data_IF_446658119864
#
_entry.id   IF_446658119864
#
_cell.length_a   1.000
_cell.length_b   1.000
_cell.length_c   1.000
_cell.angle_alpha   90.00
_cell.angle_beta   90.00
_cell.angle_gamma   90.00
#
_symmetry.space_group_name_H-M   'P 1'
#
loop_
_entity.id
_entity.type
_entity.pdbx_description
1 polymer ?
#
# COMPACT_ATOMS: atom_id res chain seq x y z
N UNK A 1 -41.94 7.85 -2.23
CA UNK A 1 -41.30 7.41 -3.24
C UNK A 1 -39.63 8.10 -2.99
N UNK A 2 -38.53 7.29 -2.43
CA UNK A 2 -37.51 8.21 -2.00
C UNK A 2 -36.61 6.99 -3.06
N UNK A 3 -36.31 8.32 -4.56
CA UNK A 3 -35.37 7.85 -5.21
C UNK A 3 -34.16 7.46 -4.79
N UNK A 4 -33.74 6.45 -4.80
CA UNK A 4 -32.48 6.11 -4.46
C UNK A 4 -31.76 6.49 -5.75
N UNK A 5 -31.05 7.61 -5.32
CA UNK A 5 -29.55 7.85 -6.39
C UNK A 5 -28.75 6.79 -6.50
N UNK A 6 -28.63 6.20 -7.32
CA UNK A 6 -27.64 4.99 -7.37
C UNK A 6 -26.26 5.87 -7.58
N UNK A 7 -25.02 5.68 -6.40
CA UNK A 7 -24.11 6.64 -6.41
C UNK A 7 -23.02 6.69 -7.31
N UNK A 8 -22.77 7.60 -8.03
CA UNK A 8 -21.92 7.78 -9.18
C UNK A 8 -20.32 7.12 -8.83
N UNK A 9 -20.21 6.45 -9.74
CA UNK A 9 -18.97 5.61 -9.66
C UNK A 9 -17.92 6.70 -9.66
N UNK A 10 -16.70 6.30 -8.85
CA UNK A 10 -15.43 7.54 -8.99
C UNK A 10 -14.93 7.21 -9.88
N UNK A 11 -14.19 8.47 -10.48
CA UNK A 11 -13.78 8.92 -11.49
C UNK A 11 -12.39 8.19 -11.76
N UNK A 12 -11.45 7.66 -10.56
CA UNK A 12 -10.54 6.65 -10.70
C UNK A 12 -10.99 5.72 -9.79
N UNK A 13 -9.53 4.84 -9.52
CA UNK A 13 -9.53 3.83 -8.39
C UNK A 13 -8.31 3.21 -8.46
N UNK A 14 -8.40 2.38 -7.22
CA UNK A 14 -6.80 2.44 -6.47
C UNK A 14 -6.65 1.41 -6.76
N UNK A 15 -5.09 0.89 -6.97
CA UNK A 15 -4.45 -0.49 -7.23
C UNK A 15 -3.54 -0.31 -5.55
N UNK A 16 -3.67 -1.22 -4.39
CA UNK A 16 -3.28 -1.47 -3.50
C UNK A 16 -1.82 -1.75 -3.47
N UNK A 17 -0.42 -1.67 -3.17
CA UNK A 17 0.44 -2.34 -3.12
C UNK A 17 1.35 -2.45 -1.98
N UNK A 18 1.47 -3.89 -1.24
CA UNK A 18 1.72 -3.99 -0.48
C UNK A 18 2.69 -5.35 -0.47
N UNK A 19 3.30 -5.66 0.59
CA UNK A 19 4.71 -6.21 0.58
C UNK A 19 5.30 -6.57 1.64
N UNK A 20 6.15 -7.47 2.10
CA UNK A 20 7.13 -7.48 2.99
C UNK A 20 8.05 -5.96 2.69
N UNK A 21 8.47 -5.69 3.63
CA UNK A 21 9.57 -4.64 3.80
C UNK A 21 11.06 -5.14 2.75
N UNK A 22 11.14 -4.43 2.10
CA UNK A 22 12.41 -4.69 1.19
C UNK A 22 11.95 -5.27 0.01
N UNK A 23 10.81 -5.80 -0.33
CA UNK A 23 10.17 -6.44 -1.55
C UNK A 23 10.50 -5.50 -2.63
N UNK A 24 10.59 -4.09 -2.96
CA UNK A 24 10.81 -3.51 -3.74
C UNK A 24 9.36 -2.56 -4.06
N UNK A 25 8.34 -2.95 -3.37
CA UNK A 25 7.00 -1.81 -3.60
C UNK A 25 7.10 -0.69 -4.32
N UNK A 26 8.31 0.37 -3.12
CA UNK A 26 7.88 1.53 -3.43
C UNK A 26 9.13 2.02 -5.17
N UNK A 27 10.18 1.14 -5.38
CA UNK A 27 10.39 1.31 -6.80
C UNK A 27 9.72 0.68 -7.62
N UNK A 28 9.20 -0.17 -7.31
CA UNK A 28 7.79 -0.86 -8.54
C UNK A 28 6.92 0.28 -8.81
N UNK A 29 6.01 0.77 -8.01
CA UNK A 29 5.37 1.76 -7.84
C UNK A 29 5.67 3.12 -8.77
N UNK A 30 6.72 3.78 -8.42
CA UNK A 30 7.62 4.98 -9.21
C UNK A 30 7.87 4.50 -10.67
N UNK A 31 8.15 3.05 -11.07
CA UNK A 31 8.21 3.24 -12.18
C UNK A 31 7.32 3.00 -13.55
N UNK A 32 5.63 3.19 -12.57
CA UNK A 32 4.55 2.77 -13.01
C UNK A 32 4.18 4.41 -13.88
N UNK A 33 4.82 5.36 -13.31
CA UNK A 33 4.51 6.82 -13.77
C UNK A 33 3.19 7.13 -13.31
N UNK A 34 2.63 6.13 -12.23
CA UNK A 34 1.06 6.89 -12.36
C UNK A 34 1.40 7.30 -10.35
N UNK A 35 0.75 8.42 -10.61
CA UNK A 35 0.62 9.09 -8.65
C UNK A 35 0.36 7.84 -7.78
N UNK A 36 1.58 8.24 -6.72
CA UNK A 36 1.94 7.03 -5.75
C UNK A 36 1.26 8.22 -4.47
N UNK A 37 0.46 7.51 -3.60
CA UNK A 37 0.23 7.65 -2.21
C UNK A 37 1.04 6.61 -1.43
N UNK A 38 1.55 7.74 -0.78
CA UNK A 38 2.46 6.71 0.20
C UNK A 38 1.25 6.50 1.95
N UNK A 39 1.03 5.12 1.47
CA UNK A 39 0.64 4.91 3.06
C UNK A 39 1.62 4.68 4.39
N UNK A 40 2.42 4.95 4.20
CA UNK A 40 3.41 4.73 5.42
C UNK A 40 3.72 6.24 6.04
N UNK A 41 3.11 7.48 5.16
CA UNK A 41 2.94 8.65 5.97
C UNK A 41 1.63 8.64 6.84
N UNK A 42 0.94 7.56 7.07
CA UNK A 42 -0.35 7.31 7.69
C UNK A 42 -0.46 7.21 9.43
N UNK A 43 1.42 6.51 9.99
CA UNK A 43 1.28 6.40 10.72
C UNK A 43 0.63 7.57 12.22
N UNK A 44 0.46 6.48 13.37
CA UNK A 44 0.06 7.59 14.55
C UNK A 44 1.79 8.18 15.06
N UNK A 45 1.30 9.15 15.56
CA UNK A 45 2.51 9.95 15.97
C UNK A 45 2.94 9.19 17.21
N UNK A 46 4.32 9.36 17.73
CA UNK A 46 4.87 8.59 19.12
C UNK A 46 4.53 8.74 20.00
N UNK A 47 3.59 9.74 20.54
CA UNK A 47 3.27 10.27 21.77
C UNK A 47 1.72 9.53 21.90
N UNK A 48 0.94 8.82 20.88
CA UNK A 48 -0.52 8.61 20.49
C UNK A 48 -1.05 7.63 21.50
N UNK A 49 -1.75 7.52 22.41
CA UNK A 49 -1.94 6.53 23.46
C UNK A 49 -2.47 5.51 23.22
N UNK A 50 -2.91 5.95 22.22
CA UNK A 50 -3.59 4.21 21.26
C UNK A 50 -2.79 3.13 20.76
N UNK A 51 -1.66 3.43 20.42
CA UNK A 51 -0.15 2.54 20.22
C UNK A 51 -0.26 1.14 20.77
N UNK A 52 -0.13 0.27 20.02
CA UNK A 52 0.33 -1.15 20.48
C UNK A 52 1.38 -1.14 21.11
N UNK A 53 1.44 -1.51 22.37
CA UNK A 53 2.70 -1.95 22.96
C UNK A 53 3.31 -3.35 22.34
N UNK A 54 4.88 -3.73 22.14
CA UNK A 54 5.24 -5.34 21.97
C UNK A 54 4.60 -5.93 23.52
N UNK A 55 4.84 -7.38 23.01
CA UNK A 55 4.45 -8.29 24.31
C UNK A 55 5.52 -8.04 25.58
N UNK A 56 6.73 -7.86 24.86
CA UNK A 56 8.20 -8.20 25.76
C UNK A 56 8.42 -6.75 26.70
N UNK A 57 7.69 -5.80 26.45
CA UNK A 57 7.75 -4.94 27.10
C UNK A 57 8.91 -3.60 26.25
N UNK A 58 8.93 -4.42 24.54
CA UNK A 58 10.14 -3.64 24.25
C UNK A 58 10.15 -2.10 23.58
N UNK A 59 8.59 -1.70 24.07
CA UNK A 59 8.12 -0.40 23.42
C UNK A 59 7.14 -0.65 22.49
N UNK A 60 6.66 0.03 21.25
CA UNK A 60 5.81 0.60 20.48
C UNK A 60 5.54 -0.54 19.57
N UNK A 61 4.45 -1.76 19.27
CA UNK A 61 4.40 -2.52 18.12
C UNK A 61 4.28 -1.81 16.73
N UNK A 62 5.34 -1.08 15.93
CA UNK A 62 5.01 -0.49 15.07
C UNK A 62 4.83 -1.06 13.60
N UNK A 63 4.85 -3.15 14.19
CA UNK A 63 4.33 -3.65 12.62
C UNK A 63 2.92 -4.24 12.80
N UNK A 64 2.00 -3.56 14.00
CA UNK A 64 0.90 -3.96 14.41
C UNK A 64 -0.34 -3.01 13.78
N UNK A 65 -1.32 -3.56 12.88
CA UNK A 65 -2.43 -2.90 12.00
C UNK A 65 -2.87 -1.75 13.11
N UNK A 66 -2.45 -1.68 14.31
CA UNK A 66 -2.98 -0.69 15.61
C UNK A 66 -2.42 0.82 15.14
N UNK A 67 -0.81 0.81 14.35
CA UNK A 67 -0.21 1.22 14.66
C UNK A 67 -0.15 2.79 13.47
N UNK A 68 -1.32 2.79 12.79
CA UNK A 68 -1.44 3.48 11.32
C UNK A 68 -2.95 4.36 11.62
N UNK A 69 -3.23 5.14 11.31
CA UNK A 69 -4.47 5.94 10.76
C UNK A 69 -5.35 5.28 9.44
N UNK A 70 -5.91 4.11 9.32
CA UNK A 70 -6.22 3.39 8.52
C UNK A 70 -7.47 3.97 7.65
N UNK A 71 -8.36 4.50 9.25
CA UNK A 71 -9.38 5.76 8.76
C UNK A 71 -9.18 6.57 7.77
N UNK A 72 -8.18 7.76 7.95
CA UNK A 72 -7.35 8.74 7.47
C UNK A 72 -7.15 8.24 6.06
N UNK A 73 -6.22 7.10 6.07
CA UNK A 73 -5.95 6.67 4.34
C UNK A 73 -6.91 6.30 3.46
N UNK A 74 -8.18 5.64 4.10
CA UNK A 74 -8.86 5.64 3.60
C UNK A 74 -9.77 6.54 3.17
N UNK A 75 -9.89 7.87 4.12
CA UNK A 75 -10.41 8.56 3.40
C UNK A 75 -9.94 9.33 2.24
N UNK A 76 -8.88 10.00 2.57
CA UNK A 76 -7.80 9.88 1.25
C UNK A 76 -7.59 9.69 0.03
N UNK A 77 -7.60 7.79 -0.08
CA UNK A 77 -8.11 7.26 -0.75
C UNK A 77 -9.19 7.66 -1.70
N UNK A 78 -10.33 7.82 -1.11
CA UNK A 78 -11.84 7.87 -1.72
C UNK A 78 -11.59 9.54 -1.96
N UNK A 79 -11.44 11.04 -1.12
CA UNK A 79 -11.26 11.89 -1.65
C UNK A 79 -10.59 11.63 -2.92
N UNK A 80 -9.26 11.21 -3.29
CA UNK A 80 -8.64 11.29 -4.77
C UNK A 80 -9.22 10.88 -5.79
N UNK A 81 -9.91 9.57 -5.29
CA UNK A 81 -10.63 8.99 -6.75
C UNK A 81 -12.10 9.68 -7.00
N UNK A 82 -12.29 10.65 -6.34
CA UNK A 82 -14.06 10.90 -6.20
C UNK A 82 -13.63 12.78 -6.37
N UNK A 83 -12.64 13.59 -6.43
CA UNK A 83 -12.33 14.55 -6.67
C UNK A 83 -11.11 14.80 -7.74
N UNK A 84 -10.17 13.64 -6.77
CA UNK A 84 -8.73 14.20 -8.53
C UNK A 84 -7.76 14.23 -7.40
N UNK A 85 -8.06 15.31 -6.17
CA UNK A 85 -6.81 15.36 -5.15
C UNK A 85 -7.30 15.46 -4.13
N UNK A 86 -6.16 14.85 -2.65
CA UNK A 86 -6.02 14.90 -1.26
C UNK A 86 -5.50 15.42 -0.98
N UNK A 87 -5.63 15.67 0.39
CA UNK A 87 -4.46 16.10 1.04
C UNK A 87 -3.70 14.92 2.01
N UNK A 88 -2.46 14.76 2.11
CA UNK A 88 -1.59 13.56 2.52
C UNK A 88 -0.48 14.39 3.75
N UNK A 89 -0.58 13.50 4.80
CA UNK A 89 0.50 14.13 6.02
C UNK A 89 1.71 13.34 5.05
N UNK A 90 2.58 14.30 5.65
CA UNK A 90 3.96 14.09 5.21
C UNK A 90 4.70 13.72 7.06
N UNK A 91 5.34 12.60 6.97
CA UNK A 91 5.58 11.44 7.95
C UNK A 91 7.19 11.51 8.19
N UNK A 92 7.66 12.24 9.61
CA UNK A 92 8.56 11.91 9.61
C UNK A 92 8.77 10.12 10.26
N UNK A 93 9.44 8.91 9.61
CA UNK A 93 9.59 7.74 10.42
C UNK A 93 10.62 7.58 11.24
N UNK A 94 12.12 9.01 11.09
CA UNK A 94 12.76 8.32 12.00
C UNK A 94 12.39 9.72 13.88
N UNK A 95 11.64 10.48 13.38
CA UNK A 95 11.21 11.23 14.66
C UNK A 95 9.77 10.95 14.62
N UNK A 96 9.09 9.33 14.27
CA UNK A 96 7.91 9.00 14.54
C UNK A 96 6.84 10.21 14.66
N UNK A 97 6.98 11.11 13.51
CA UNK A 97 6.09 12.40 13.78
C UNK A 97 4.94 12.81 12.84
N UNK A 98 4.04 13.20 12.97
CA UNK A 98 3.71 14.31 11.52
C UNK A 98 4.73 15.44 11.19
N UNK A 99 5.19 15.96 10.04
CA UNK A 99 6.06 17.58 10.13
C UNK A 99 4.93 17.87 9.62
N UNK A 100 4.20 18.03 8.75
CA UNK A 100 3.28 18.70 7.63
C UNK A 100 2.31 18.25 6.64
N UNK A 101 2.15 18.56 5.96
CA UNK A 101 0.86 18.39 4.73
C UNK A 101 1.43 18.76 3.20
N UNK A 102 0.77 17.75 2.29
CA UNK A 102 1.07 17.95 1.57
C UNK A 102 -0.32 17.78 0.24
N UNK A 103 -0.50 17.89 -0.94
CA UNK A 103 -1.59 17.83 -1.79
C UNK A 103 -1.35 16.62 -2.89
N UNK A 104 -1.68 15.52 -2.89
CA UNK A 104 -1.61 14.39 -4.50
C UNK A 104 -2.46 14.77 -4.98
N UNK A 105 -2.30 15.03 -6.07
CA UNK A 105 -2.94 15.19 -7.17
C UNK A 105 -2.85 14.10 -8.44
N UNK A 106 -4.04 12.90 -8.88
CA UNK A 106 -3.80 12.59 -10.17
C UNK A 106 -3.54 12.62 -11.29
N UNK A 107 -4.11 14.26 -11.28
CA UNK A 107 -4.66 14.42 -12.86
C UNK A 107 -5.86 13.80 -13.08
N UNK A 108 -5.70 13.56 -14.81
CA UNK A 108 -6.60 12.54 -15.61
C UNK A 108 -5.94 10.86 -15.24
N UNK A 109 -5.31 10.46 -14.17
CA UNK A 109 -5.04 9.09 -14.27
C UNK A 109 -6.60 8.13 -13.41
N UNK A 110 -6.70 7.44 -14.23
CA UNK A 110 -7.92 6.77 -14.06
C UNK A 110 -7.78 5.45 -12.87
N UNK A 111 -6.25 4.92 -12.84
CA UNK A 111 -5.78 4.61 -11.76
C UNK A 111 -4.44 5.49 -10.66
N UNK A 112 -4.51 5.05 -9.50
CA UNK A 112 -3.56 5.85 -8.59
C UNK A 112 -2.78 4.63 -7.84
N UNK A 113 -1.80 4.44 -7.42
CA UNK A 113 -1.06 3.29 -6.75
C UNK A 113 -0.85 3.68 -5.44
N UNK A 114 -1.45 3.07 -4.11
CA UNK A 114 -1.44 3.17 -2.86
C UNK A 114 -0.49 1.67 -2.28
N UNK A 115 0.45 2.79 -1.81
CA UNK A 115 1.61 1.53 -1.26
C UNK A 115 1.92 1.71 0.39
N UNK A 116 2.36 0.33 0.59
CA UNK A 116 2.56 0.21 2.13
C UNK A 116 2.39 -0.69 2.96
N UNK A 117 2.79 -0.99 3.82
CA UNK A 117 3.14 -2.51 4.52
C UNK A 117 1.56 -2.81 4.54
N UNK A 118 0.80 -2.26 5.15
CA UNK A 118 -0.16 -2.46 5.74
C UNK A 118 -1.70 -1.96 4.19
N UNK A 119 -1.30 -1.89 3.07
CA UNK A 119 -1.94 -1.66 2.23
C UNK A 119 -2.82 -2.90 1.93
N UNK A 120 -2.86 -4.25 2.65
CA UNK A 120 -3.61 -5.21 2.31
C UNK A 120 -4.93 -4.98 3.36
N UNK A 121 -5.20 -4.22 4.81
CA UNK A 121 -5.66 -4.17 5.42
C UNK A 121 -6.83 -3.21 5.34
N UNK A 122 -7.13 -2.60 4.55
CA UNK A 122 -8.04 -1.35 3.57
C UNK A 122 -8.59 -2.18 2.75
N UNK A 123 -7.66 -3.47 1.99
CA UNK A 123 -8.78 -3.68 0.68
C UNK A 123 -10.07 -4.12 0.78
N UNK A 124 -10.43 -4.61 1.86
CA UNK A 124 -12.10 -4.61 1.96
C UNK A 124 -12.68 -3.51 2.33
N UNK A 125 -12.44 -2.34 2.86
CA UNK A 125 -12.60 -1.20 2.83
C UNK A 125 -12.89 -0.47 1.59
N UNK A 126 -11.75 -0.26 0.80
CA UNK A 126 -11.59 0.05 -0.23
C UNK A 126 -12.67 -0.65 -1.11
N UNK A 127 -12.91 -2.04 -1.63
CA UNK A 127 -14.14 -3.00 -2.51
C UNK A 127 -15.08 -2.86 -1.93
N UNK A 128 -15.61 -2.47 -1.08
CA UNK A 128 -16.87 -2.30 -0.42
C UNK A 128 -17.10 -1.14 -1.04
N UNK A 129 -16.36 0.14 -0.90
CA UNK A 129 -16.64 0.88 -1.38
C UNK A 129 -16.75 1.43 -2.69
N UNK A 130 -16.48 0.56 -3.26
CA UNK A 130 -16.38 0.65 -4.57
C UNK A 130 -15.31 1.34 -5.43
N UNK A 131 -14.13 1.79 -4.48
CA UNK A 131 -12.57 1.93 -4.61
C UNK A 131 -11.76 1.41 -5.44
N UNK A 132 -11.69 0.38 -5.21
CA UNK A 132 -10.87 -0.91 -5.62
C UNK A 132 -10.58 -1.15 -7.06
N UNK A 133 -9.24 -0.91 -7.67
CA UNK A 133 -9.06 -1.51 -8.93
C UNK A 133 -8.72 -3.15 -8.86
N UNK A 134 -7.51 -3.04 -8.27
CA UNK A 134 -6.62 -4.32 -7.95
C UNK A 134 -5.95 -4.29 -6.41
N UNK A 135 -5.95 -5.44 -5.84
CA UNK A 135 -4.73 -5.57 -4.33
C UNK A 135 -3.67 -6.61 -4.67
N UNK A 136 -2.64 -6.14 -4.66
CA UNK A 136 -1.40 -6.92 -4.79
C UNK A 136 -0.60 -6.76 -3.97
N UNK A 137 0.30 -8.13 -3.43
CA UNK A 137 0.91 -8.42 -2.67
C UNK A 137 2.42 -8.81 -3.21
N UNK A 138 3.32 -7.43 -3.43
CA UNK A 138 4.50 -7.65 -4.20
C UNK A 138 5.67 -9.16 -3.22
N UNK A 139 5.80 -10.01 -3.81
CA UNK A 139 6.52 -10.88 -3.31
C UNK A 139 7.78 -10.38 -3.24
N UNK A 140 8.83 -10.27 -2.54
CA UNK A 140 10.46 -9.80 -2.71
C UNK A 140 10.79 -11.16 -3.29
N UNK A 141 12.08 -11.42 -3.87
CA UNK A 141 13.33 -12.39 -4.02
C UNK A 141 13.82 -13.17 -2.79
N UNK A 142 13.63 -13.87 -1.85
CA UNK A 142 13.68 -14.26 -0.05
C UNK A 142 15.52 -14.40 -0.43
N UNK A 143 15.56 -14.90 -1.51
CA UNK A 143 17.14 -14.95 -1.81
C UNK A 143 18.41 -13.77 -2.10
N UNK A 144 17.83 -12.89 -2.24
CA UNK A 144 17.93 -11.23 -2.94
C UNK A 144 18.44 -10.44 -1.92
N UNK A 145 17.15 -9.97 -1.15
CA UNK A 145 17.00 -9.93 0.40
C UNK A 145 17.61 -10.35 1.69
N UNK A 146 17.87 -11.27 1.70
CA UNK A 146 19.14 -12.44 2.82
C UNK A 146 19.93 -12.41 2.29
N UNK A 147 20.42 -12.06 0.58
CA UNK A 147 21.89 -11.93 -0.20
C UNK A 147 22.65 -10.31 0.20
N UNK A 148 21.40 -9.70 0.12
CA UNK A 148 22.06 -8.29 0.55
C UNK A 148 22.68 -7.76 1.48
N UNK A 149 21.56 -8.33 2.53
CA UNK A 149 21.59 -8.56 3.79
C UNK A 149 22.63 -8.77 4.62
N UNK A 150 23.01 -10.49 4.21
CA UNK A 150 23.89 -11.73 4.53
C UNK A 150 25.54 -10.69 3.98
N UNK A 151 25.57 -10.14 2.67
CA UNK A 151 27.11 -9.74 2.19
C UNK A 151 27.19 -8.42 3.06
N UNK A 152 26.44 -7.58 3.65
CA UNK A 152 26.37 -6.32 4.56
C UNK A 152 26.80 -6.72 5.91
N UNK A 153 25.79 -7.77 6.38
CA UNK A 153 26.71 -8.03 7.55
C UNK A 153 27.66 -9.11 7.70
N UNK A 154 28.48 -9.96 6.74
CA UNK A 154 29.77 -10.40 6.41
C UNK A 154 30.54 -9.62 6.21
N UNK A 155 30.40 -8.08 5.20
CA UNK A 155 31.57 -7.43 5.48
C UNK A 155 31.53 -6.46 6.79
N UNK A 156 30.47 -6.44 7.71
CA UNK A 156 30.78 -5.75 8.78
C UNK A 156 31.30 -6.76 10.16
N UNK A 157 31.76 -8.17 9.33
CA UNK A 157 32.78 -8.87 10.33
C UNK A 157 32.75 -9.53 11.99
N UNK A 158 30.97 -8.91 12.10
CA UNK A 158 30.81 -9.07 13.70
C UNK A 158 29.87 -10.99 13.83
N UNK A 159 29.82 -11.78 13.45
CA UNK A 159 28.63 -12.59 13.74
C UNK A 159 29.07 -14.27 12.38
N UNK A 160 28.73 -15.40 13.39
CA UNK A 160 29.47 -16.47 12.84
C UNK A 160 28.42 -16.96 11.70
N UNK A 161 28.89 -17.92 10.76
CA UNK A 161 27.64 -17.60 9.36
C UNK A 161 26.41 -18.35 9.88
N UNK A 162 26.67 -19.75 11.00
CA UNK A 162 25.20 -20.32 11.30
C UNK A 162 24.20 -19.83 12.07
N UNK A 163 24.65 -18.06 12.62
CA UNK A 163 23.64 -17.50 12.85
C UNK A 163 23.11 -16.41 12.27
N UNK A 164 24.11 -16.11 11.12
CA UNK A 164 23.03 -15.44 10.24
C UNK A 164 22.51 -15.87 8.74
N UNK A 165 22.54 -17.46 9.27
CA UNK A 165 21.60 -18.97 8.56
C UNK A 165 20.16 -18.35 9.16
N UNK A 166 20.22 -18.88 10.39
CA UNK A 166 19.46 -18.98 11.26
C UNK A 166 18.87 -17.72 11.44
N UNK A 167 18.81 -16.68 11.49
CA UNK A 167 18.48 -15.22 11.39
C UNK A 167 17.66 -15.35 9.77
N UNK A 168 18.38 -15.26 8.81
CA UNK A 168 17.75 -15.65 7.44
C UNK A 168 16.59 -16.41 7.70
N UNK A 169 16.84 -17.91 7.69
CA UNK A 169 15.90 -18.58 7.86
C UNK A 169 14.36 -18.07 8.70
N UNK A 170 14.44 -17.26 9.66
CA UNK A 170 13.51 -16.63 10.42
C UNK A 170 12.50 -15.68 9.65
N UNK A 171 13.71 -14.46 9.05
CA UNK A 171 13.51 -13.53 8.30
C UNK A 171 12.38 -13.96 6.89
N UNK A 172 12.98 -15.19 6.54
CA UNK A 172 12.44 -15.89 5.33
C UNK A 172 10.83 -16.57 5.85
N UNK A 173 11.09 -17.32 6.99
CA UNK A 173 9.35 -17.52 7.67
C UNK A 173 8.72 -16.23 7.97
N UNK A 174 8.86 -15.13 8.64
CA UNK A 174 8.65 -14.01 8.85
C UNK A 174 7.94 -13.81 7.20
N UNK A 175 8.80 -13.74 6.37
CA UNK A 175 8.06 -13.19 4.77
C UNK A 175 6.72 -14.12 4.76
N UNK A 176 7.34 -15.44 4.73
CA UNK A 176 6.23 -15.95 3.97
C UNK A 176 4.79 -15.90 4.70
N UNK A 177 4.50 -15.75 6.01
CA UNK A 177 3.99 -15.68 7.06
C UNK A 177 3.16 -14.52 6.67
N UNK A 178 3.95 -12.74 6.36
CA UNK A 178 3.42 -11.49 5.77
C UNK A 178 2.49 -11.81 4.60
N UNK A 179 3.30 -12.51 3.73
CA UNK A 179 2.67 -12.99 2.38
C UNK A 179 1.26 -13.72 2.44
N UNK A 180 1.11 -14.73 3.56
CA UNK A 180 0.14 -15.53 3.57
C UNK A 180 -1.14 -14.78 4.22
N UNK A 181 -0.82 -13.91 5.18
CA UNK A 181 -1.53 -12.44 5.98
C UNK A 181 -2.15 -11.51 4.71
N UNK A 182 -1.49 -11.13 3.89
CA UNK A 182 -1.74 -10.30 2.82
C UNK A 182 -2.42 -10.82 2.10
N UNK A 183 -2.22 -12.16 1.35
CA UNK A 183 -3.14 -12.89 0.49
C UNK A 183 -4.57 -13.63 1.07
N UNK A 184 -4.65 -13.65 2.46
CA UNK A 184 -5.84 -13.93 3.40
C UNK A 184 -7.20 -12.47 3.36
N UNK A 185 -5.94 -11.82 3.39
CA UNK A 185 -7.07 -10.22 3.36
C UNK A 185 -7.15 -10.05 1.85
N UNK A 186 -6.91 -10.81 0.88
CA UNK A 186 -7.68 -10.59 -0.53
C UNK A 186 -6.60 -9.74 -1.82
N UNK A 187 -5.29 -9.60 -0.74
CA UNK A 187 -3.97 -9.23 -1.87
C UNK A 187 -3.15 -10.26 -2.71
N UNK A 188 -3.28 -10.42 -4.38
CA UNK A 188 -2.88 -11.15 -4.79
C UNK A 188 -1.45 -10.92 -5.03
N UNK A 189 -0.74 -12.62 -4.40
CA UNK A 189 0.83 -12.28 -4.05
C UNK A 189 1.22 -12.73 -5.63
N UNK A 190 2.17 -11.82 -6.10
CA UNK A 190 3.16 -11.88 -7.50
C UNK A 190 4.49 -10.81 -7.61
N UNK A 191 4.66 -11.69 -8.49
CA UNK A 191 6.01 -10.66 -8.45
C UNK A 191 5.90 -9.51 -9.91
N UNK A 192 7.31 -8.95 -9.62
CA UNK A 192 7.21 -7.49 -10.88
C UNK A 192 6.90 -7.65 -11.34
N UNK A 193 7.36 -8.46 -12.49
CA UNK A 193 6.44 -8.15 -13.87
C UNK A 193 5.15 -8.53 -14.07
N UNK A 194 4.66 -9.21 -13.32
CA UNK A 194 2.97 -9.77 -13.18
C UNK A 194 2.69 -8.65 -12.59
N UNK A 195 2.79 -7.82 -11.42
CA UNK A 195 2.30 -6.80 -10.90
C UNK A 195 2.03 -5.60 -12.07
N UNK A 196 3.29 -5.78 -13.04
CA UNK A 196 3.52 -4.73 -14.27
C UNK A 196 2.38 -5.07 -14.74
N UNK A 197 1.97 -5.68 -15.36
CA UNK A 197 1.39 -5.94 -16.15
C UNK A 197 -0.61 -5.92 -15.60
N UNK A 198 -0.46 -6.40 -14.14
CA UNK A 198 -1.84 -6.27 -13.76
C UNK A 198 -2.38 -4.51 -13.56
N UNK A 199 -1.37 -3.66 -12.91
CA UNK A 199 -1.29 -2.82 -13.08
C UNK A 199 -1.62 -1.62 -14.13
N UNK A 200 -0.82 -2.67 -15.56
CA UNK A 200 -1.00 -1.74 -16.99
C UNK A 200 -2.77 -2.09 -17.00
N UNK A 201 -3.68 -3.67 -16.96
CA UNK A 201 -4.68 -3.99 -16.96
C UNK A 201 -5.38 -3.19 -16.19
N UNK A 202 -5.68 -2.85 -15.01
CA UNK A 202 -6.57 -2.42 -14.56
C UNK A 202 -6.55 -0.30 -14.78
N UNK A 203 -5.45 0.13 -15.76
CA UNK A 203 -5.26 1.59 -16.09
C UNK A 203 -6.28 1.36 -17.76
N UNK A 204 -6.32 -0.10 -18.05
CA UNK A 204 -6.88 0.51 -19.09
C UNK A 204 -8.17 -0.10 -19.12
N UNK A 205 -8.78 -1.02 -18.23
CA UNK A 205 -10.46 -1.35 -17.42
C UNK A 205 -11.17 0.02 -17.04
N UNK A 206 -9.97 0.76 -16.84
CA UNK A 206 -10.52 2.17 -16.13
C UNK A 206 -10.75 3.14 -16.76
N UNK A 207 -9.52 3.25 -17.88
CA UNK A 207 -9.84 4.31 -18.84
C UNK A 207 -11.12 3.94 -19.87
N UNK A 208 -11.44 2.95 -20.02
CA UNK A 208 -12.97 2.49 -20.77
C UNK A 208 -14.10 2.91 -19.88
N UNK A 209 -13.90 3.14 -18.87
CA UNK A 209 -15.09 3.04 -18.02
C UNK A 209 -15.40 4.67 -17.52
N UNK A 210 -14.20 5.25 -17.35
CA UNK A 210 -14.28 6.77 -17.16
C UNK A 210 -15.19 7.49 -18.79
N UNK A 211 -14.30 6.78 -19.90
CA UNK A 211 -15.16 7.41 -21.33
C UNK A 211 -16.63 6.63 -21.73
N UNK A 212 -17.09 5.63 -21.03
CA UNK A 212 -18.29 5.08 -21.48
C UNK A 212 -19.30 6.17 -19.82
N UNK A 213 -18.95 6.66 -19.12
CA UNK A 213 -19.74 7.76 -18.43
C UNK A 213 -19.70 9.37 -19.21
N UNK A 214 -19.13 9.74 -19.40
CA UNK A 214 -18.63 10.90 -20.05
C UNK A 214 -19.67 10.82 -21.30
N UNK A 215 -19.40 9.57 -21.93
CA UNK A 215 -20.41 9.68 -23.31
C UNK A 215 -22.10 9.50 -23.01
N UNK A 216 -21.99 9.08 -21.78
CA UNK A 216 -24.02 8.67 -21.25
C UNK A 216 -24.38 10.41 -20.75
N UNK A 217 -23.42 11.05 -20.18
CA UNK A 217 -23.43 12.25 -19.56
C UNK A 217 -23.68 13.03 -20.45
N UNK A 218 -23.12 13.23 -21.65
CA UNK A 218 -22.79 14.51 -22.70
C UNK A 218 -24.56 14.22 -23.60
N UNK A 219 -25.30 12.81 -23.67
CA UNK A 219 -26.33 12.64 -24.42
C UNK A 219 -28.05 12.76 -23.60
N UNK A 220 -27.39 12.98 -22.04
CA UNK A 220 -28.56 13.41 -21.67
C UNK A 220 -28.77 14.89 -21.10
N UNK A 221 -27.11 15.73 -22.00
CA UNK A 221 -27.90 17.58 -21.64
C UNK A 221 -28.67 18.05 -23.16
#
# INVERSE_FOLDING_TARGET
MSSHSSPRPPAARVVLLTGPSGSGKSSLAARTGLPVLNLDDFYKEHADPTLPALPDGGGIDWDSPLSWNADDAVAAIEELCRTGRTAVPVYDIAASARTGETVLDRGDAPVFIAEGVFAADIAERCRAAGLLADALCLRGRPTTTFRRRLVRDLREGRKPVLVLLRRGLRLLRAERGIVARHTALGAHPCARPEALARIAAARTADAGAGHAVAKTAEVCA
#
